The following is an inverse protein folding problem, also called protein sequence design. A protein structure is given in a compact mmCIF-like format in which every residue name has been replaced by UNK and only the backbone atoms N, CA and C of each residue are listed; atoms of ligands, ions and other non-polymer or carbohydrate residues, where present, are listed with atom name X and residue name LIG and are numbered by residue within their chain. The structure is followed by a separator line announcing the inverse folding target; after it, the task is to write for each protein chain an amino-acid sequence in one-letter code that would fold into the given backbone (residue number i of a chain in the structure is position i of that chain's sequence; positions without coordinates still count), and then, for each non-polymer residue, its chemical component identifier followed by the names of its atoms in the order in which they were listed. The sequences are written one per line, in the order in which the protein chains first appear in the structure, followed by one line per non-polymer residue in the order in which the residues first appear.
data_IF_286198119790
#
_entry.id   IF_286198119790
#
_cell.length_a   1.000
_cell.length_b   1.000
_cell.length_c   1.000
_cell.angle_alpha   90.00
_cell.angle_beta   90.00
_cell.angle_gamma   90.00
#
_symmetry.space_group_name_H-M   'P 1'
#
loop_
_entity.id
_entity.type
_entity.pdbx_description
1 polymer ?
#
# COMPACT_ATOMS: atom_id res chain seq x y z
N UNK A 1 73.65 13.52 41.15
CA UNK A 1 73.81 15.77 40.81
C UNK A 1 72.22 15.63 40.64
N UNK A 2 71.47 16.26 41.39
CA UNK A 2 70.68 17.42 42.22
C UNK A 2 68.98 17.37 41.46
N UNK A 3 68.30 16.57 41.46
CA UNK A 3 67.42 17.50 42.36
C UNK A 3 66.33 18.21 41.39
N UNK A 4 65.32 18.89 41.42
CA UNK A 4 64.35 18.99 42.57
C UNK A 4 62.81 18.82 42.43
N UNK A 5 61.65 18.20 42.98
CA UNK A 5 60.60 18.85 43.22
C UNK A 5 59.52 18.93 42.41
N UNK A 6 58.18 18.48 42.86
CA UNK A 6 56.85 18.59 43.49
C UNK A 6 55.99 19.12 42.01
N UNK A 7 54.83 18.45 42.43
CA UNK A 7 53.63 19.10 41.91
C UNK A 7 52.20 18.57 41.70
N UNK A 8 51.96 17.66 42.59
CA UNK A 8 50.43 16.82 42.47
C UNK A 8 49.86 18.14 42.73
N UNK A 9 48.85 18.45 41.84
CA UNK A 9 47.51 18.89 41.95
C UNK A 9 46.35 18.37 41.60
N UNK A 10 45.34 17.13 42.21
CA UNK A 10 44.49 16.91 41.91
C UNK A 10 43.11 18.06 42.15
N UNK A 11 42.51 18.16 40.74
CA UNK A 11 41.37 19.13 40.75
C UNK A 11 40.29 18.40 41.06
N UNK A 12 39.58 18.43 41.83
CA UNK A 12 38.24 18.02 42.16
C UNK A 12 37.06 18.54 41.59
N UNK A 13 36.15 17.98 40.93
CA UNK A 13 35.03 17.81 40.30
C UNK A 13 34.10 19.02 41.51
N UNK A 14 33.11 19.85 40.82
CA UNK A 14 32.36 20.81 41.93
C UNK A 14 30.81 20.02 41.49
N UNK A 15 30.40 19.22 42.15
CA UNK A 15 29.05 18.88 42.27
C UNK A 15 28.37 20.30 42.21
N UNK A 16 26.82 20.00 41.83
CA UNK A 16 25.67 20.79 42.49
C UNK A 16 25.53 21.34 43.18
N UNK A 17 25.07 22.49 42.44
CA UNK A 17 24.51 23.55 43.05
C UNK A 17 23.59 23.97 42.63
N UNK A 18 21.96 23.36 43.43
CA UNK A 18 20.98 23.36 43.50
C UNK A 18 20.99 24.86 44.14
N UNK A 19 20.26 25.59 42.87
CA UNK A 19 19.87 27.43 42.74
C UNK A 19 18.48 27.02 43.48
N UNK A 20 18.25 27.58 44.49
CA UNK A 20 16.57 27.00 45.31
C UNK A 20 16.41 28.64 45.14
N UNK A 21 15.90 28.99 43.75
CA UNK A 21 14.82 30.24 43.69
C UNK A 21 13.67 30.22 44.62
N UNK A 22 13.55 30.75 45.60
CA UNK A 22 12.31 31.22 46.27
C UNK A 22 11.29 32.66 45.29
N UNK A 23 10.29 32.23 45.23
CA UNK A 23 9.43 33.45 44.44
C UNK A 23 9.64 34.08 45.21
N UNK A 24 10.19 35.28 45.06
CA UNK A 24 9.90 36.63 45.36
C UNK A 24 8.74 37.16 45.27
N UNK A 25 7.92 36.79 45.92
CA UNK A 25 6.32 37.54 45.27
C UNK A 25 6.18 39.21 45.85
N UNK A 26 6.45 40.07 44.72
CA UNK A 26 6.42 41.30 44.67
C UNK A 26 4.97 41.79 44.81
N UNK A 27 4.27 42.19 46.24
CA UNK A 27 2.55 42.58 46.60
C UNK A 27 2.13 43.43 45.51
N UNK A 28 3.29 44.38 44.97
CA UNK A 28 2.63 45.56 44.21
C UNK A 28 2.41 44.63 42.79
N UNK A 29 2.86 43.31 42.17
CA UNK A 29 2.41 43.00 41.07
C UNK A 29 0.77 42.41 41.16
N UNK A 30 0.59 41.40 42.25
CA UNK A 30 -0.47 41.49 42.66
C UNK A 30 -1.88 42.29 42.16
N UNK A 31 -1.37 43.09 42.89
CA UNK A 31 -2.48 44.47 43.32
C UNK A 31 -2.52 44.88 41.61
N UNK A 32 -1.91 44.59 40.77
CA UNK A 32 -1.82 45.43 39.42
C UNK A 32 -2.52 44.60 38.19
N UNK A 33 -2.53 42.93 38.93
CA UNK A 33 -2.86 42.12 38.02
C UNK A 33 -4.67 42.01 38.38
N UNK A 34 -4.24 42.11 39.26
CA UNK A 34 -5.89 42.26 39.80
C UNK A 34 -6.74 43.22 39.60
N UNK A 35 -6.64 44.71 39.48
CA UNK A 35 -6.90 45.78 38.82
C UNK A 35 -7.30 45.37 37.03
N UNK A 36 -6.40 44.55 36.58
CA UNK A 36 -6.67 44.52 34.96
C UNK A 36 -7.78 43.46 35.34
N UNK A 37 -7.63 42.66 35.84
CA UNK A 37 -8.87 41.85 35.91
C UNK A 37 -10.29 42.11 36.38
N UNK A 38 -10.09 43.45 36.98
CA UNK A 38 -11.36 43.59 37.37
C UNK A 38 -12.55 44.94 36.12
N UNK A 39 -11.55 45.26 35.17
CA UNK A 39 -11.62 46.09 34.10
C UNK A 39 -12.46 45.33 32.46
N UNK A 40 -12.54 44.25 32.39
CA UNK A 40 -13.24 43.42 31.61
C UNK A 40 -14.15 42.67 32.50
N UNK A 41 -15.47 43.50 32.48
CA UNK A 41 -16.59 42.75 32.98
C UNK A 41 -16.94 41.47 32.09
N UNK A 42 -16.34 40.28 32.02
CA UNK A 42 -16.37 38.89 31.03
C UNK A 42 -16.96 37.66 31.90
N UNK A 43 -17.91 37.24 31.43
CA UNK A 43 -18.38 36.10 32.10
C UNK A 43 -17.03 34.93 32.69
N UNK A 44 -17.30 34.10 33.51
CA UNK A 44 -16.31 33.09 34.62
C UNK A 44 -16.00 32.35 33.06
N UNK A 45 -15.25 32.23 32.58
CA UNK A 45 -13.99 31.28 31.59
C UNK A 45 -14.26 30.18 32.39
N UNK A 46 -15.34 29.51 31.66
CA UNK A 46 -15.41 27.94 31.67
C UNK A 46 -14.62 27.32 31.29
N UNK A 47 -13.45 27.09 31.99
CA UNK A 47 -12.67 26.10 31.65
C UNK A 47 -13.20 25.02 31.07
N UNK A 48 -13.76 24.78 29.92
CA UNK A 48 -14.13 23.70 28.98
C UNK A 48 -12.97 23.06 29.16
N UNK A 49 -12.94 21.72 29.66
CA UNK A 49 -11.94 20.81 29.26
C UNK A 49 -11.72 20.29 28.00
N UNK A 50 -11.39 20.79 27.24
CA UNK A 50 -11.51 19.98 26.01
C UNK A 50 -11.07 18.48 25.81
N UNK A 51 -12.53 17.80 26.05
CA UNK A 51 -12.86 16.66 25.61
C UNK A 51 -12.31 16.83 24.36
N UNK A 52 -11.37 15.56 24.54
CA UNK A 52 -10.65 15.36 23.45
C UNK A 52 -11.65 14.93 22.52
N UNK A 53 -11.58 15.14 21.57
CA UNK A 53 -13.43 14.83 20.47
C UNK A 53 -12.64 13.42 20.06
N UNK A 54 -12.00 12.47 20.84
CA UNK A 54 -11.25 11.07 19.99
C UNK A 54 -12.74 10.26 20.16
N UNK A 55 -12.77 9.52 19.25
CA UNK A 55 -13.75 8.26 18.90
C UNK A 55 -13.65 7.52 19.75
N UNK A 56 -14.91 7.05 20.32
CA UNK A 56 -14.77 5.68 21.56
C UNK A 56 -13.83 4.33 21.30
N UNK A 57 -13.54 3.75 22.04
CA UNK A 57 -12.65 2.60 21.73
C UNK A 57 -13.64 1.80 20.78
N UNK A 58 -13.63 0.88 19.96
CA UNK A 58 -14.13 -0.21 19.30
C UNK A 58 -14.27 -1.18 19.57
N UNK A 59 -15.40 -1.92 19.70
CA UNK A 59 -15.42 -3.16 20.27
C UNK A 59 -15.18 -4.32 19.12
N UNK A 60 -15.25 -6.08 19.66
CA UNK A 60 -14.82 -7.10 18.51
C UNK A 60 -15.83 -7.06 17.74
N UNK A 61 -16.53 -6.39 17.56
CA UNK A 61 -17.65 -6.92 17.01
C UNK A 61 -17.60 -6.09 15.60
N UNK A 62 -16.93 -5.00 15.76
CA UNK A 62 -16.67 -3.95 15.09
C UNK A 62 -15.18 -4.28 14.05
N UNK A 63 -14.52 -5.16 14.55
CA UNK A 63 -12.69 -5.52 14.94
C UNK A 63 -13.13 -6.42 13.70
N UNK A 64 -14.04 -7.50 13.80
CA UNK A 64 -14.58 -8.35 12.96
C UNK A 64 -15.30 -8.71 11.58
N UNK A 65 -16.29 -7.51 11.54
CA UNK A 65 -16.58 -7.20 10.57
C UNK A 65 -15.96 -6.41 9.59
N UNK A 66 -14.58 -5.24 10.51
CA UNK A 66 -13.91 -4.97 9.49
C UNK A 66 -12.81 -5.35 8.95
N UNK A 67 -12.21 -6.90 9.23
CA UNK A 67 -11.44 -7.50 8.71
C UNK A 67 -11.89 -8.67 8.08
N UNK A 68 -13.16 -8.37 8.25
CA UNK A 68 -13.82 -9.84 6.88
C UNK A 68 -14.39 -8.93 5.69
N UNK A 69 -14.42 -7.73 6.07
CA UNK A 69 -14.46 -6.72 5.19
C UNK A 69 -13.52 -6.22 4.00
N UNK A 70 -12.43 -6.14 4.61
CA UNK A 70 -11.37 -6.01 3.98
C UNK A 70 -10.72 -7.00 3.30
N UNK A 71 -10.84 -8.06 3.85
CA UNK A 71 -10.71 -9.75 3.60
C UNK A 71 -11.16 -9.61 2.25
N UNK A 72 -12.75 -9.74 2.26
CA UNK A 72 -13.61 -9.69 1.32
C UNK A 72 -13.27 -8.64 -0.10
N UNK A 73 -12.73 -7.62 0.06
CA UNK A 73 -12.49 -6.58 -0.98
C UNK A 73 -11.04 -7.42 -1.32
N UNK A 74 -9.89 -7.67 -0.48
CA UNK A 74 -8.84 -7.92 -1.00
C UNK A 74 -8.56 -9.36 -2.29
N UNK A 75 -10.11 -10.31 -1.77
CA UNK A 75 -10.34 -11.55 -2.64
C UNK A 75 -10.70 -10.63 -3.85
N UNK A 76 -11.38 -10.12 -3.75
CA UNK A 76 -12.19 -9.33 -5.02
C UNK A 76 -11.43 -8.29 -6.05
N UNK A 77 -10.07 -8.23 -5.22
CA UNK A 77 -9.00 -7.50 -5.97
C UNK A 77 -7.76 -8.81 -6.37
N UNK A 78 -7.50 -8.95 -5.41
CA UNK A 78 -6.33 -10.51 -6.02
C UNK A 78 -6.71 -11.46 -7.06
N UNK A 79 -8.14 -12.25 -6.64
CA UNK A 79 -8.56 -13.02 -7.58
C UNK A 79 -8.11 -12.94 -8.80
N UNK A 80 -8.74 -11.91 -9.37
CA UNK A 80 -8.63 -11.57 -10.78
C UNK A 80 -7.11 -11.15 -10.97
N UNK A 81 -6.69 -10.37 -10.55
CA UNK A 81 -5.25 -9.97 -10.23
C UNK A 81 -4.08 -10.97 -10.49
N UNK A 82 -4.12 -11.72 -9.76
CA UNK A 82 -3.38 -13.12 -9.56
C UNK A 82 -3.44 -14.51 -10.48
N UNK A 83 -4.87 -14.45 -10.81
CA UNK A 83 -5.14 -16.17 -11.20
C UNK A 83 -6.31 -15.89 -12.48
N UNK A 84 -7.50 -15.14 -11.50
CA UNK A 84 -8.60 -15.50 -12.83
C UNK A 84 -8.97 -14.71 -14.37
N UNK A 85 -8.40 -13.62 -13.83
CA UNK A 85 -8.06 -12.35 -15.11
C UNK A 85 -7.18 -13.53 -16.68
N UNK A 86 -5.90 -13.38 -16.01
CA UNK A 86 -5.07 -14.17 -16.44
C UNK A 86 -5.29 -15.67 -17.31
N UNK A 87 -5.51 -16.46 -16.48
CA UNK A 87 -6.58 -17.34 -16.98
C UNK A 87 -7.75 -17.25 -17.91
N UNK A 88 -8.96 -16.56 -17.74
CA UNK A 88 -9.87 -16.26 -18.40
C UNK A 88 -9.23 -15.81 -19.97
N UNK A 89 -8.18 -14.97 -20.01
CA UNK A 89 -7.68 -14.73 -20.78
C UNK A 89 -6.66 -15.48 -21.82
N UNK A 90 -5.98 -16.19 -21.05
CA UNK A 90 -5.65 -17.57 -21.73
C UNK A 90 -6.99 -18.41 -22.54
N UNK A 91 -7.66 -18.83 -21.95
CA UNK A 91 -9.44 -19.28 -22.52
C UNK A 91 -9.33 -19.00 -23.66
N UNK A 92 -9.57 -17.74 -24.19
CA UNK A 92 -9.61 -16.93 -25.08
C UNK A 92 -9.04 -16.43 -26.73
N UNK A 93 -7.97 -16.00 -25.65
CA UNK A 93 -6.63 -15.69 -26.64
C UNK A 93 -5.77 -16.71 -26.39
N UNK A 94 -5.77 -17.90 -26.59
CA UNK A 94 -4.19 -18.39 -26.19
C UNK A 94 -3.35 -17.83 -26.65
N UNK A 95 -3.27 -17.41 -28.51
CA UNK A 95 -1.64 -16.99 -29.13
C UNK A 95 -1.24 -15.55 -28.29
N UNK A 96 -2.36 -14.58 -27.95
CA UNK A 96 -2.05 -13.38 -28.04
C UNK A 96 -2.55 -12.58 -26.33
N UNK A 97 -2.49 -14.21 -25.33
CA UNK A 97 -2.91 -13.82 -23.78
C UNK A 97 -1.86 -12.86 -23.34
N UNK A 98 -0.37 -12.75 -23.77
CA UNK A 98 0.28 -11.99 -23.22
C UNK A 98 -0.21 -10.13 -23.33
N UNK A 99 -0.24 -10.12 -24.45
CA UNK A 99 -0.67 -8.81 -25.26
C UNK A 99 -2.20 -8.31 -24.59
N UNK A 100 -2.82 -8.73 -24.69
CA UNK A 100 -4.51 -8.74 -24.44
C UNK A 100 -4.41 -8.51 -22.59
N UNK A 101 -3.58 -9.68 -21.67
CA UNK A 101 -3.67 -9.11 -20.43
C UNK A 101 -2.82 -7.75 -19.91
N UNK A 102 -1.90 -7.98 -20.45
CA UNK A 102 -1.21 -6.63 -20.40
C UNK A 102 -2.03 -5.12 -20.35
N UNK A 103 -2.91 -5.22 -21.41
CA UNK A 103 -3.56 -3.70 -21.76
C UNK A 103 -4.52 -4.23 -21.21
N UNK A 104 -5.37 -5.23 -20.99
CA UNK A 104 -6.29 -5.28 -19.75
C UNK A 104 -6.16 -4.46 -17.90
N UNK A 105 -4.85 -5.35 -18.15
CA UNK A 105 -4.34 -4.90 -16.97
C UNK A 105 -3.67 -2.89 -16.63
N UNK A 106 -2.81 -2.93 -17.52
CA UNK A 106 -2.67 -1.67 -18.00
C UNK A 106 -3.50 -0.46 -17.57
N UNK A 107 -4.58 -0.53 -18.79
CA UNK A 107 -5.57 -0.06 -18.77
C UNK A 107 -6.68 -0.19 -17.54
N UNK A 108 -7.05 -1.01 -16.84
CA UNK A 108 -7.50 -1.36 -15.81
C UNK A 108 -6.71 -0.31 -14.32
N UNK A 109 -5.33 -0.12 -13.98
CA UNK A 109 -4.78 0.42 -13.25
C UNK A 109 -4.72 1.82 -13.88
N UNK A 110 -4.88 2.89 -14.78
CA UNK A 110 -5.03 3.88 -15.59
C UNK A 110 -6.06 4.34 -14.82
N UNK A 111 -7.24 3.61 -15.25
CA UNK A 111 -8.53 3.83 -14.63
C UNK A 111 -8.91 3.70 -12.96
N UNK A 112 -8.25 3.03 -12.29
CA UNK A 112 -7.81 2.58 -10.86
C UNK A 112 -7.49 4.30 -10.52
N UNK A 113 -6.30 4.94 -10.81
CA UNK A 113 -5.84 6.14 -10.65
C UNK A 113 -6.25 7.38 -10.56
N UNK A 114 -7.36 7.13 -11.43
CA UNK A 114 -8.20 8.57 -12.00
C UNK A 114 -9.51 8.30 -10.85
N UNK A 115 -10.16 7.27 -11.00
CA UNK A 115 -11.32 6.88 -10.70
C UNK A 115 -10.81 6.66 -8.72
N UNK A 116 -9.97 7.02 -7.70
CA UNK A 116 -9.36 6.56 -7.00
C UNK A 116 -9.93 7.92 -5.73
N UNK A 117 -9.21 9.26 -6.58
CA UNK A 117 -9.42 10.49 -6.27
C UNK A 117 -10.77 11.22 -6.21
N UNK A 118 -11.57 10.52 -7.52
CA UNK A 118 -12.79 10.89 -7.43
C UNK A 118 -13.84 10.65 -6.66
N UNK A 119 -13.77 9.03 -6.51
CA UNK A 119 -14.53 8.26 -4.90
C UNK A 119 -14.14 8.91 -4.10
N UNK A 120 -13.23 9.36 -3.83
CA UNK A 120 -12.45 10.12 -2.40
C UNK A 120 -13.54 11.16 -1.94
N UNK A 121 -12.96 11.99 -3.33
CA UNK A 121 -14.33 13.46 -3.01
C UNK A 121 -15.52 13.47 -2.91
N UNK A 122 -16.08 12.37 -3.88
CA UNK A 122 -17.56 11.92 -3.92
C UNK A 122 -18.18 11.73 -2.73
N UNK A 123 -17.33 10.34 -2.01
CA UNK A 123 -17.64 10.19 -0.21
C UNK A 123 -17.72 11.06 0.32
N UNK A 124 -16.66 11.88 0.12
CA UNK A 124 -16.36 12.86 1.21
C UNK A 124 -17.46 14.01 1.27
N UNK A 125 -18.36 14.28 0.57
CA UNK A 125 -19.66 15.51 -0.02
C UNK A 125 -20.43 14.64 0.17
N UNK A 126 -20.72 13.24 0.10
CA UNK A 126 -21.99 12.64 -0.06
C UNK A 126 -23.00 12.83 1.77
N UNK A 127 -24.17 13.45 1.47
CA UNK A 127 -24.95 13.75 2.42
C UNK A 127 -26.13 13.08 2.42
N UNK A 128 -26.44 11.80 2.08
CA UNK A 128 -27.06 10.66 1.62
C UNK A 128 -27.61 10.31 3.53
N UNK A 129 -28.70 10.36 3.71
CA UNK A 129 -29.11 9.83 4.88
C UNK A 129 -28.66 8.32 5.68
N UNK A 130 -28.40 7.72 4.79
CA UNK A 130 -27.72 6.68 5.03
C UNK A 130 -26.15 6.50 6.02
N UNK A 131 -25.85 8.02 5.51
CA UNK A 131 -24.62 7.94 5.76
C UNK A 131 -23.59 8.25 4.70
N UNK A 132 -22.19 8.56 4.93
CA UNK A 132 -21.73 9.39 3.50
C UNK A 132 -20.69 8.12 3.14
N UNK A 133 -20.35 7.04 3.78
CA UNK A 133 -19.44 5.49 3.02
C UNK A 133 -20.42 4.49 2.94
N UNK A 134 -21.27 4.70 3.76
CA UNK A 134 -22.21 2.96 3.19
C UNK A 134 -22.99 2.89 1.62
N UNK A 135 -23.28 4.19 1.03
CA UNK A 135 -23.63 4.08 -0.40
C UNK A 135 -22.78 3.83 -1.21
N UNK A 136 -21.56 4.25 -0.79
CA UNK A 136 -20.27 3.74 -1.82
C UNK A 136 -20.03 2.04 -1.78
N UNK A 137 -20.23 1.33 -0.11
CA UNK A 137 -20.42 0.21 -0.26
C UNK A 137 -21.40 -0.53 -0.95
N UNK A 138 -22.18 -0.19 -0.96
CA UNK A 138 -23.56 -0.87 -1.77
C UNK A 138 -22.90 -0.76 -2.97
N UNK A 139 -22.72 0.30 -3.66
CA UNK A 139 -22.88 0.45 -4.68
C UNK A 139 -21.71 0.09 -5.58
N UNK A 140 -20.58 -0.30 -4.70
CA UNK A 140 -19.31 -1.19 -5.17
C UNK A 140 -19.05 -2.50 -5.22
N UNK A 141 -20.59 -2.90 -4.13
CA UNK A 141 -20.44 -4.36 -4.15
C UNK A 141 -21.90 -4.47 -4.87
N UNK A 142 -22.63 -3.96 -5.79
CA UNK A 142 -23.47 -4.28 -7.39
C UNK A 142 -22.27 -4.60 -8.46
N UNK A 143 -21.81 -3.16 -8.27
CA UNK A 143 -20.87 -3.20 -9.44
C UNK A 143 -19.48 -4.02 -9.41
N UNK A 144 -19.62 -4.58 -8.21
CA UNK A 144 -18.11 -5.77 -8.28
C UNK A 144 -18.76 -7.13 -8.93
N UNK A 145 -20.15 -7.21 -8.49
CA UNK A 145 -21.15 -8.28 -9.27
C UNK A 145 -21.10 -8.23 -10.78
N UNK A 146 -21.68 -7.12 -10.95
CA UNK A 146 -21.90 -7.03 -12.75
C UNK A 146 -20.60 -6.56 -12.97
N UNK A 147 -19.39 -6.44 -12.52
CA UNK A 147 -17.99 -6.86 -13.09
C UNK A 147 -17.66 -8.25 -13.42
N UNK A 148 -17.98 -8.75 -12.34
CA UNK A 148 -17.28 -10.55 -11.90
C UNK A 148 -18.44 -11.11 -13.16
N UNK A 149 -19.48 -10.63 -13.33
CA UNK A 149 -21.09 -11.49 -14.14
C UNK A 149 -19.97 -11.29 -15.37
N UNK A 150 -20.07 -10.05 -16.25
CA UNK A 150 -19.38 -9.84 -17.01
C UNK A 150 -18.15 -10.71 -17.48
N UNK A 151 -17.54 -10.02 -16.55
CA UNK A 151 -15.78 -11.26 -16.57
C UNK A 151 -16.13 -12.32 -16.95
N UNK A 152 -17.13 -13.20 -16.51
CA UNK A 152 -17.03 -14.82 -16.39
C UNK A 152 -17.41 -15.46 -17.60
N UNK A 153 -18.47 -14.54 -18.36
CA UNK A 153 -19.46 -14.90 -19.59
C UNK A 153 -19.03 -14.41 -20.56
N UNK A 154 -17.30 -13.26 -20.77
CA UNK A 154 -17.47 -12.96 -21.74
C UNK A 154 -16.70 -13.68 -22.66
N UNK A 155 -16.67 -13.43 -24.06
CA UNK A 155 -16.63 -14.60 -24.79
C UNK A 155 -15.17 -13.89 -25.88
N UNK A 156 -14.85 -12.55 -25.35
CA UNK A 156 -13.87 -11.59 -26.14
C UNK A 156 -13.03 -10.69 -25.33
N UNK A 157 -11.46 -10.54 -25.70
CA UNK A 157 -11.11 -9.54 -25.03
C UNK A 157 -11.27 -8.00 -24.82
N UNK A 158 -12.31 -7.54 -25.93
CA UNK A 158 -12.57 -6.25 -25.52
C UNK A 158 -13.60 -6.15 -24.00
N UNK A 159 -14.73 -7.68 -24.29
CA UNK A 159 -15.80 -6.97 -23.05
C UNK A 159 -14.85 -7.78 -22.04
N UNK A 160 -14.09 -8.45 -21.81
CA UNK A 160 -13.10 -8.67 -20.45
C UNK A 160 -12.89 -7.29 -19.86
N UNK A 161 -11.94 -6.39 -21.14
CA UNK A 161 -11.55 -4.88 -20.63
C UNK A 161 -12.28 -4.32 -20.21
N UNK A 162 -13.56 -4.33 -20.68
CA UNK A 162 -14.86 -3.43 -20.25
C UNK A 162 -15.39 -4.00 -18.52
N UNK A 163 -15.67 -5.61 -18.59
CA UNK A 163 -15.86 -5.63 -16.77
C UNK A 163 -14.66 -5.48 -16.37
N UNK A 164 -13.28 -5.40 -16.52
CA UNK A 164 -12.05 -4.98 -16.04
C UNK A 164 -12.28 -3.57 -15.37
N UNK A 165 -12.64 -2.32 -16.41
CA UNK A 165 -12.60 -1.10 -15.99
C UNK A 165 -13.39 -1.14 -14.95
N UNK A 166 -15.34 -1.92 -15.38
CA UNK A 166 -16.35 -1.75 -14.51
C UNK A 166 -15.61 -1.94 -13.21
N UNK A 167 -15.15 -3.17 -12.78
CA UNK A 167 -14.05 -3.56 -11.19
C UNK A 167 -13.47 -2.79 -10.55
N UNK A 168 -12.47 -1.87 -11.72
CA UNK A 168 -11.75 -1.01 -11.13
C UNK A 168 -12.74 0.65 -10.47
N UNK A 169 -14.01 0.57 -10.82
CA UNK A 169 -15.04 1.95 -10.45
C UNK A 169 -15.45 1.14 -9.05
N UNK A 170 -15.80 -0.45 -9.08
CA UNK A 170 -15.91 -0.94 -7.96
C UNK A 170 -14.91 -0.64 -7.12
N UNK A 171 -13.81 -1.48 -7.49
CA UNK A 171 -12.56 -1.17 -6.12
C UNK A 171 -12.49 0.47 -5.85
N UNK A 172 -12.83 1.18 -6.77
CA UNK A 172 -12.47 2.82 -6.17
C UNK A 172 -13.39 3.12 -5.28
N UNK A 173 -14.60 2.91 -5.45
CA UNK A 173 -15.78 3.01 -4.08
C UNK A 173 -15.61 2.31 -3.24
N UNK A 174 -15.15 0.97 -3.10
CA UNK A 174 -14.76 0.58 -1.92
C UNK A 174 -13.97 1.36 -1.05
N UNK A 175 -12.91 1.24 -1.60
CA UNK A 175 -11.52 1.64 -1.39
C UNK A 175 -12.04 3.44 -0.46
N UNK A 176 -12.79 3.68 -1.25
CA UNK A 176 -13.13 5.43 -0.44
C UNK A 176 -13.77 5.31 0.62
N UNK A 177 -14.81 4.38 0.83
CA UNK A 177 -15.42 4.06 1.79
C UNK A 177 -14.57 3.08 3.23
N UNK A 178 -13.64 2.61 2.74
CA UNK A 178 -13.27 1.46 3.76
C UNK A 178 -12.21 2.30 4.34
N UNK A 179 -11.04 2.72 3.38
CA UNK A 179 -10.09 3.73 3.73
C UNK A 179 -9.87 4.83 5.21
N UNK A 180 -10.49 5.81 4.83
CA UNK A 180 -11.28 6.59 5.65
C UNK A 180 -11.28 5.88 6.99
N UNK A 181 -11.59 4.89 7.08
CA UNK A 181 -12.72 4.31 8.34
C UNK A 181 -11.51 4.37 9.77
N UNK A 182 -10.26 3.86 9.42
CA UNK A 182 -9.44 3.84 10.01
C UNK A 182 -9.02 4.92 10.82
N UNK A 183 -9.15 6.29 10.44
CA UNK A 183 -8.44 7.70 10.76
C UNK A 183 -9.75 8.36 11.59
N UNK A 184 -10.90 7.75 11.15
CA UNK A 184 -12.28 8.08 11.68
C UNK A 184 -12.95 7.78 12.56
N UNK A 185 -13.20 6.89 13.04
CA UNK A 185 -13.67 5.57 13.86
C UNK A 185 -12.97 4.99 14.91
N UNK A 186 -11.82 4.90 14.20
CA UNK A 186 -10.89 4.57 15.22
C UNK A 186 -9.85 5.36 16.30
N UNK A 187 -9.86 5.29 17.64
CA UNK A 187 -9.24 5.71 18.38
C UNK A 187 -7.73 5.59 18.14
N UNK A 188 -6.66 6.32 18.12
CA UNK A 188 -5.57 6.44 18.08
C UNK A 188 -4.78 5.18 18.64
N UNK A 189 -5.37 5.08 19.52
CA UNK A 189 -4.54 3.19 20.41
C UNK A 189 -4.42 2.09 19.49
N UNK A 190 -5.89 2.37 18.85
CA UNK A 190 -6.43 1.13 18.05
C UNK A 190 -5.92 0.80 16.57
N UNK A 191 -5.25 2.74 16.13
CA UNK A 191 -5.43 2.36 14.76
C UNK A 191 -4.25 1.26 14.30
N UNK A 192 -3.35 1.18 14.96
CA UNK A 192 -1.89 0.28 14.68
C UNK A 192 -2.36 -1.23 14.58
N UNK A 193 -3.09 -1.77 15.56
CA UNK A 193 -3.81 -3.06 15.67
C UNK A 193 -4.97 -3.56 14.42
N UNK A 194 -5.30 -2.24 14.00
CA UNK A 194 -6.70 -2.36 13.01
C UNK A 194 -5.65 -2.40 11.75
N UNK A 195 -4.97 -1.57 11.31
CA UNK A 195 -3.91 -1.75 10.43
C UNK A 195 -2.95 -2.71 10.08
N UNK A 196 -2.68 -3.30 11.30
CA UNK A 196 -1.97 -4.90 11.22
C UNK A 196 -3.20 -5.94 10.34
N UNK A 197 -4.63 -5.64 10.99
CA UNK A 197 -5.19 -7.04 10.43
C UNK A 197 -5.54 -6.54 9.71
N UNK A 198 -5.85 -5.90 8.68
CA UNK A 198 -5.96 -5.42 7.41
C UNK A 198 -4.89 -5.85 6.56
N UNK A 199 -3.30 -5.64 6.97
CA UNK A 199 -2.24 -6.72 5.99
C UNK A 199 -2.52 -7.68 6.22
N UNK A 200 -2.84 -8.53 7.59
CA UNK A 200 -3.13 -9.74 7.86
C UNK A 200 -4.19 -10.63 6.29
N UNK A 201 -5.25 -9.41 6.47
CA UNK A 201 -6.36 -10.37 5.77
C UNK A 201 -5.97 -9.37 4.06
N UNK A 202 -4.98 -8.61 3.63
CA UNK A 202 -4.57 -8.79 2.27
C UNK A 202 -3.65 -9.73 2.20
N UNK A 203 -3.02 -10.22 2.89
CA UNK A 203 -1.82 -11.46 2.88
C UNK A 203 -2.63 -13.06 3.23
N UNK A 204 -3.41 -12.75 3.61
CA UNK A 204 -3.98 -14.50 3.78
C UNK A 204 -5.22 -14.56 2.71
N UNK A 205 -5.90 -13.07 2.06
CA UNK A 205 -6.69 -12.66 0.46
C UNK A 205 -5.45 -13.22 -0.55
N UNK A 206 -4.34 -12.93 -0.55
CA UNK A 206 -3.44 -13.02 -2.00
C UNK A 206 -3.36 -14.58 -1.59
N UNK A 207 -2.91 -15.20 -0.96
CA UNK A 207 -2.47 -16.94 -0.62
C UNK A 207 -4.30 -17.36 -1.09
N UNK A 208 -5.31 -17.10 -0.53
CA UNK A 208 -6.55 -17.51 -0.73
C UNK A 208 -6.81 -17.04 -2.89
N UNK A 209 -6.88 -16.32 -2.92
CA UNK A 209 -6.41 -15.96 -4.31
C UNK A 209 -6.09 -17.02 -5.48
N UNK A 210 -4.81 -17.60 -5.17
CA UNK A 210 -4.60 -18.44 -5.96
C UNK A 210 -5.11 -19.79 -5.87
N UNK A 211 -5.15 -20.27 -4.42
CA UNK A 211 -6.28 -21.34 -3.72
C UNK A 211 -7.20 -21.34 -4.51
N UNK A 212 -8.37 -20.08 -4.46
CA UNK A 212 -9.37 -20.36 -4.90
C UNK A 212 -9.87 -20.31 -6.58
N UNK A 213 -8.60 -19.89 -7.05
CA UNK A 213 -8.10 -20.10 -8.63
C UNK A 213 -7.67 -21.53 -8.94
N UNK A 214 -7.06 -22.19 -8.60
CA UNK A 214 -6.82 -23.52 -8.78
C UNK A 214 -7.98 -24.15 -8.56
N UNK A 215 -9.15 -24.29 -7.22
CA UNK A 215 -9.75 -25.00 -7.03
C UNK A 215 -10.85 -24.93 -7.99
N UNK A 216 -11.40 -23.69 -8.84
CA UNK A 216 -12.12 -23.06 -9.44
C UNK A 216 -12.00 -23.62 -10.90
N UNK A 217 -11.39 -24.14 -11.45
CA UNK A 217 -10.52 -23.94 -12.89
C UNK A 217 -12.01 -24.02 -14.02
N UNK A 218 -12.62 -24.97 -13.26
CA UNK A 218 -13.97 -25.88 -13.92
C UNK A 218 -14.81 -25.20 -13.99
N UNK A 219 -15.26 -23.73 -13.02
CA UNK A 219 -16.55 -23.23 -12.94
C UNK A 219 -15.94 -21.53 -13.37
N UNK A 220 -15.95 -21.10 -14.16
CA UNK A 220 -15.59 -19.35 -14.58
C UNK A 220 -16.89 -18.48 -13.71
N UNK A 221 -17.81 -18.99 -13.78
CA UNK A 221 -18.88 -18.36 -13.04
C UNK A 221 -18.70 -18.18 -11.53
N UNK A 222 -18.71 -19.43 -11.05
CA UNK A 222 -17.66 -19.09 -9.47
C UNK A 222 -17.03 -18.63 -9.28
N UNK A 223 -15.70 -18.99 -9.88
CA UNK A 223 -14.60 -17.99 -10.04
C UNK A 223 -14.23 -17.26 -9.91
N UNK A 224 -15.17 -15.88 -9.98
CA UNK A 224 -15.45 -14.85 -10.24
C UNK A 224 -16.27 -14.10 -9.22
N UNK A 225 -17.38 -14.94 -9.08
CA UNK A 225 -18.56 -14.28 -7.98
C UNK A 225 -18.47 -14.82 -6.74
N UNK A 226 -17.21 -15.75 -6.49
CA UNK A 226 -17.22 -15.80 -5.43
C UNK A 226 -16.34 -15.44 -4.32
N UNK A 227 -15.66 -14.37 -4.21
CA UNK A 227 -14.90 -13.28 -3.93
C UNK A 227 -15.99 -12.00 -3.87
N UNK A 228 -16.38 -12.10 -4.62
CA UNK A 228 -18.13 -11.03 -4.33
C UNK A 228 -19.11 -11.15 -3.59
N UNK A 229 -19.33 -12.90 -3.18
CA UNK A 229 -20.11 -13.58 -2.30
C UNK A 229 -19.47 -13.20 -0.81
N UNK A 230 -18.27 -13.50 -0.82
CA UNK A 230 -17.31 -12.98 0.69
C UNK A 230 -17.24 -11.66 0.87
N UNK A 231 -17.13 -10.65 -0.49
CA UNK A 231 -17.29 -9.18 0.04
C UNK A 231 -18.76 -8.64 0.80
N UNK A 232 -19.37 -9.24 -0.29
CA UNK A 232 -21.21 -9.69 0.56
C UNK A 232 -21.48 -9.58 1.46
N UNK A 233 -20.97 -10.55 2.33
CA UNK A 233 -21.45 -10.73 3.67
C UNK A 233 -20.33 -9.83 4.22
N UNK A 234 -19.09 -9.79 3.92
CA UNK A 234 -18.79 -8.59 5.06
C UNK A 234 -19.77 -7.06 5.06
N UNK A 235 -19.67 -6.58 3.50
CA UNK A 235 -20.51 -5.67 3.49
C UNK A 235 -22.10 -5.19 3.94
N UNK A 236 -22.46 -6.57 4.23
CA UNK A 236 -24.24 -6.66 4.94
C UNK A 236 -24.00 -6.42 6.13
N UNK A 237 -22.75 -7.26 6.98
CA UNK A 237 -22.91 -7.11 8.26
C UNK A 237 -22.34 -5.69 8.92
N UNK A 238 -21.12 -5.15 7.90
CA UNK A 238 -20.97 -3.48 8.31
C UNK A 238 -22.30 -2.36 8.08
N UNK A 239 -22.73 -2.70 7.41
CA UNK A 239 -24.41 -2.00 7.42
C UNK A 239 -25.20 -2.02 8.99
N UNK A 240 -24.88 -3.05 9.48
CA UNK A 240 -25.60 -3.32 10.56
C UNK A 240 -24.69 -2.71 12.01
N UNK A 241 -22.94 -3.43 12.02
CA UNK A 241 -22.15 -2.65 13.08
C UNK A 241 -21.38 -1.72 12.82
N UNK A 242 -21.39 -0.80 11.56
CA UNK A 242 -21.08 -0.06 11.59
C UNK A 242 -21.78 1.40 11.70
N UNK A 243 -21.70 2.31 12.63
CA UNK A 243 -22.67 3.23 12.06
C UNK A 243 -22.06 4.49 11.26
N UNK A 244 -22.83 4.93 10.42
CA UNK A 244 -22.23 5.54 9.10
C UNK A 244 -22.87 7.46 9.78
N UNK A 245 -22.43 8.58 9.30
CA UNK A 245 -22.97 10.14 9.39
C UNK A 245 -23.27 10.48 8.21
N UNK A 246 -23.77 11.21 7.62
CA UNK A 246 -23.69 12.57 6.70
C UNK A 246 -22.38 13.01 6.76
N UNK A 247 -21.97 13.64 5.90
CA UNK A 247 -21.13 14.29 5.70
C UNK A 247 -21.03 15.72 6.16
N UNK A 248 -20.54 16.96 7.55
CA UNK A 248 -20.97 18.48 7.62
C UNK A 248 -20.46 19.30 6.61
N UNK A 249 -22.05 20.22 6.76
CA UNK A 249 -21.64 21.33 5.56
C UNK A 249 -20.88 21.96 5.29
N UNK A 250 -20.10 21.85 4.13
CA UNK A 250 -18.81 23.46 3.71
C UNK A 250 -17.65 22.19 3.84
N UNK A 251 -17.75 20.79 3.13
CA UNK A 251 -16.42 20.10 3.57
C UNK A 251 -16.05 19.37 1.62
N UNK A 252 -16.28 20.48 0.93
CA UNK A 252 -16.46 20.57 -0.83
C UNK A 252 -15.01 20.84 -1.43
N UNK A 253 -14.17 19.90 -1.31
CA UNK A 253 -12.76 19.96 -2.32
C UNK A 253 -13.28 19.60 -3.65
N UNK A 254 -13.10 20.85 -4.68
CA UNK A 254 -12.77 20.79 -6.23
C UNK A 254 -11.69 19.05 -6.45
N UNK A 255 -12.31 18.69 -7.10
CA UNK A 255 -11.38 17.51 -7.95
C UNK A 255 -10.99 17.42 -8.72
N UNK A 256 -10.44 18.51 -9.75
CA UNK A 256 -9.71 19.73 -10.65
C UNK A 256 -8.68 19.70 -9.16
N UNK A 257 -8.43 20.68 -8.17
CA UNK A 257 -7.36 20.83 -7.11
C UNK A 257 -7.00 19.85 -6.40
N UNK A 258 -7.87 18.25 -6.51
CA UNK A 258 -7.46 17.22 -5.60
C UNK A 258 -6.28 16.59 -7.01
N UNK A 259 -6.55 16.40 -8.15
CA UNK A 259 -5.83 15.64 -9.14
C UNK A 259 -4.09 16.72 -9.62
N UNK A 260 -4.63 18.08 -9.68
CA UNK A 260 -3.39 19.00 -9.89
C UNK A 260 -2.48 18.93 -8.49
N UNK A 261 -3.06 18.56 -7.43
CA UNK A 261 -2.21 18.79 -6.26
C UNK A 261 -0.76 17.36 -6.65
N UNK A 262 -1.67 16.14 -6.88
CA UNK A 262 -0.51 15.17 -7.97
C UNK A 262 0.46 15.64 -8.37
N UNK A 263 0.61 16.56 -9.24
CA UNK A 263 1.71 16.72 -9.99
C UNK A 263 3.29 18.09 -9.37
N UNK A 264 3.86 17.35 -9.46
CA UNK A 264 5.31 18.24 -8.49
C UNK A 264 6.43 18.30 -9.92
N UNK A 265 7.32 19.63 -9.50
CA UNK A 265 8.48 19.70 -10.48
C UNK A 265 9.34 19.09 -9.78
N UNK A 266 10.14 18.27 -10.57
CA UNK A 266 11.19 17.15 -9.97
C UNK A 266 12.40 17.67 -9.82
N UNK A 267 12.53 19.17 -10.68
CA UNK A 267 14.04 20.07 -10.71
C UNK A 267 13.97 20.75 -9.56
N UNK A 268 13.08 21.01 -9.37
CA UNK A 268 13.11 21.65 -7.46
C UNK A 268 13.18 20.81 -6.31
N UNK A 269 12.69 19.51 -6.70
CA UNK A 269 12.43 18.65 -5.41
C UNK A 269 13.30 17.34 -6.12
N UNK A 270 15.05 17.48 -6.48
CA UNK A 270 15.92 16.62 -6.94
C UNK A 270 15.85 15.38 -5.64
N UNK A 271 15.86 15.47 -4.77
CA UNK A 271 16.16 13.83 -3.48
C UNK A 271 14.91 13.12 -3.46
N UNK A 272 13.35 14.30 -3.57
CA UNK A 272 12.45 13.29 -3.41
C UNK A 272 12.01 12.67 -4.68
N UNK A 273 12.61 13.15 -6.11
CA UNK A 273 12.40 12.66 -7.25
C UNK A 273 12.91 11.61 -7.56
N UNK A 274 14.18 11.34 -7.04
CA UNK A 274 15.16 10.44 -6.85
C UNK A 274 14.94 9.43 -6.10
N UNK A 275 14.37 9.34 -5.34
CA UNK A 275 13.34 8.38 -4.54
C UNK A 275 11.86 7.55 -5.08
N UNK A 276 11.13 8.51 -5.46
CA UNK A 276 9.80 8.31 -6.59
C UNK A 276 10.36 7.77 -7.34
N UNK A 277 11.47 7.86 -8.32
CA UNK A 277 11.48 7.33 -9.38
C UNK A 277 12.39 5.77 -8.85
N UNK A 278 13.27 5.81 -8.30
CA UNK A 278 13.62 4.36 -7.64
C UNK A 278 12.26 3.89 -7.62
N UNK A 279 11.84 3.70 -6.50
CA UNK A 279 10.07 3.24 -6.51
C UNK A 279 9.79 3.11 -7.40
N UNK A 280 9.50 3.56 -8.23
CA UNK A 280 8.36 3.34 -9.72
C UNK A 280 9.15 2.34 -10.72
N UNK A 281 10.66 1.86 -10.77
CA UNK A 281 11.39 1.19 -11.31
C UNK A 281 11.05 0.02 -10.78
N UNK A 282 11.52 -0.37 -9.54
CA UNK A 282 11.55 -1.48 -9.02
C UNK A 282 10.03 -2.23 -8.83
N UNK A 283 8.58 -1.57 -8.85
CA UNK A 283 7.55 -1.74 -8.76
C UNK A 283 7.11 -1.88 -10.07
N UNK A 284 7.80 -1.37 -11.27
CA UNK A 284 7.81 -2.12 -12.06
C UNK A 284 8.24 -3.30 -12.28
N UNK A 285 9.37 -4.03 -12.05
CA UNK A 285 10.03 -5.00 -12.06
C UNK A 285 9.25 -6.21 -11.32
N UNK A 286 8.65 -5.55 -10.24
CA UNK A 286 7.93 -6.56 -9.69
C UNK A 286 6.55 -6.92 -10.43
N UNK A 287 6.11 -5.76 -10.77
CA UNK A 287 4.50 -5.90 -11.75
C UNK A 287 5.17 -6.73 -13.03
N UNK A 288 5.99 -6.87 -13.67
CA UNK A 288 6.62 -8.13 -14.66
C UNK A 288 6.32 -9.40 -14.03
N UNK A 289 6.79 -9.89 -12.48
CA UNK A 289 6.18 -11.06 -12.34
C UNK A 289 4.78 -10.97 -11.76
N UNK A 290 4.43 -10.57 -11.08
CA UNK A 290 3.35 -11.02 -10.34
C UNK A 290 1.83 -11.09 -11.29
N UNK A 291 2.09 -9.56 -12.98
CA UNK A 291 1.11 -10.54 -13.88
C UNK A 291 0.89 -11.49 -14.83
N UNK A 292 2.67 -11.51 -14.35
CA UNK A 292 2.57 -12.68 -15.52
C UNK A 292 3.49 -13.83 -15.09
N UNK A 293 3.06 -14.40 -13.87
CA UNK A 293 3.39 -15.45 -13.00
C UNK A 293 2.84 -17.00 -13.61
N UNK A 294 1.63 -16.30 -13.68
CA UNK A 294 0.76 -17.56 -13.94
C UNK A 294 0.90 -18.20 -15.49
N UNK A 295 1.00 -17.38 -16.13
CA UNK A 295 1.84 -17.86 -18.07
C UNK A 295 3.04 -18.08 -17.52
N UNK A 296 3.98 -18.16 -16.82
CA UNK A 296 5.26 -18.81 -16.45
C UNK A 296 5.11 -20.37 -16.59
N UNK A 297 4.18 -19.90 -15.29
CA UNK A 297 3.95 -21.59 -14.36
C UNK A 297 3.10 -22.65 -15.89
N UNK A 298 2.53 -22.05 -16.57
CA UNK A 298 1.70 -23.05 -17.66
C UNK A 298 2.29 -23.38 -18.82
N UNK A 299 3.43 -21.81 -19.16
CA UNK A 299 3.77 -22.25 -20.45
C UNK A 299 5.98 -22.66 -20.47
N UNK A 300 6.22 -22.15 -19.52
CA UNK A 300 8.00 -22.66 -19.31
C UNK A 300 8.19 -24.13 -18.38
N UNK A 301 6.91 -24.24 -16.89
CA UNK A 301 7.17 -25.21 -16.58
C UNK A 301 6.16 -26.51 -16.49
N UNK A 302 5.44 -25.70 -17.64
CA UNK A 302 4.27 -27.19 -18.36
C UNK A 302 3.10 -27.67 -17.45
N UNK A 303 3.20 -26.55 -15.95
CA UNK A 303 1.68 -26.30 -15.28
C UNK A 303 0.37 -26.37 -15.82
N UNK A 304 -0.84 -27.73 -15.62
CA UNK A 304 -1.87 -27.08 -16.11
C UNK A 304 -2.13 -26.37 -15.45
N UNK A 305 -3.33 -25.36 -15.41
CA UNK A 305 -3.51 -24.17 -14.56
C UNK A 305 -3.93 -24.66 -13.08
N UNK A 306 -4.77 -25.29 -12.81
CA UNK A 306 -4.88 -26.22 -11.70
C UNK A 306 -3.74 -26.28 -10.98
N UNK A 307 -2.47 -27.36 -11.25
CA UNK A 307 -1.20 -27.51 -10.15
C UNK A 307 -0.63 -25.99 -11.01
N UNK A 308 -0.56 -25.19 -11.47
CA UNK A 308 -0.04 -23.61 -11.18
C UNK A 308 -0.85 -22.97 -10.02
N UNK A 309 -2.22 -23.09 -9.96
CA UNK A 309 -2.85 -22.15 -8.92
C UNK A 309 -2.76 -22.91 -7.58
N UNK A 310 -2.37 -24.00 -7.26
CA UNK A 310 -1.55 -25.00 -6.25
C UNK A 310 -0.48 -24.05 -5.70
N UNK A 311 0.57 -24.39 -6.74
CA UNK A 311 1.54 -23.95 -6.73
C UNK A 311 1.73 -22.30 -6.23
N UNK A 312 1.25 -21.73 -7.05
CA UNK A 312 0.88 -20.31 -6.43
C UNK A 312 0.69 -19.88 -5.23
N UNK A 313 -0.11 -20.97 -4.44
CA UNK A 313 -0.42 -20.69 -3.21
C UNK A 313 0.55 -21.09 -2.39
N UNK A 314 1.05 -22.03 -2.91
CA UNK A 314 2.41 -22.40 -1.90
C UNK A 314 3.77 -21.26 -1.80
N UNK A 315 4.09 -20.89 -3.75
CA UNK A 315 4.51 -19.68 -3.17
C UNK A 315 4.35 -18.74 -2.49
N UNK A 316 2.79 -18.25 -2.40
CA UNK A 316 2.21 -17.22 -1.46
C UNK A 316 2.46 -17.03 -0.39
N UNK A 317 2.12 -18.75 0.01
CA UNK A 317 2.85 -19.02 1.71
C UNK A 317 3.98 -18.79 2.24
N UNK A 318 4.81 -19.14 1.69
CA UNK A 318 6.53 -18.67 1.73
C UNK A 318 6.28 -17.15 1.75
N UNK A 319 6.17 -16.78 0.76
CA UNK A 319 6.19 -15.00 0.56
C UNK A 319 5.61 -14.25 1.48
N UNK A 320 4.33 -14.75 1.84
CA UNK A 320 3.77 -14.20 3.24
C UNK A 320 5.25 -14.84 4.26
N UNK A 321 5.40 -15.14 4.82
CA UNK A 321 6.21 -15.58 5.67
C UNK A 321 7.61 -14.53 5.87
N UNK A 322 8.09 -14.90 4.38
CA UNK A 322 9.36 -14.14 4.05
C UNK A 322 9.31 -12.79 4.00
N UNK A 323 7.67 -11.91 4.12
CA UNK A 323 7.38 -11.02 3.97
C UNK A 323 7.51 -10.28 5.31
N UNK A 324 6.49 -11.17 6.04
CA UNK A 324 6.56 -10.75 7.34
C UNK A 324 7.65 -10.51 7.99
N UNK A 325 8.59 -11.77 7.88
CA UNK A 325 9.84 -12.02 8.60
C UNK A 325 11.22 -10.48 8.22
N UNK A 326 11.02 -10.34 7.12
CA UNK A 326 12.17 -9.17 6.55
C UNK A 326 11.14 -7.99 6.65
N UNK A 327 10.14 -8.03 6.48
CA UNK A 327 9.63 -6.85 7.19
C UNK A 327 10.09 -6.21 8.64
N UNK A 328 9.81 -6.83 9.63
CA UNK A 328 9.95 -7.07 11.33
C UNK A 328 11.43 -6.68 11.13
N UNK A 329 12.27 -7.15 10.79
CA UNK A 329 13.87 -7.52 10.75
C UNK A 329 14.73 -6.43 10.01
N UNK A 330 13.97 -5.62 8.72
CA UNK A 330 14.52 -4.48 7.69
C UNK A 330 13.83 -3.69 9.04
N UNK A 331 12.93 -3.06 9.16
CA UNK A 331 12.46 -2.13 10.07
C UNK A 331 13.39 -1.99 11.17
N UNK A 332 13.47 -3.33 11.57
CA UNK A 332 14.30 -3.07 13.94
C UNK A 332 15.72 -2.41 13.26
N UNK A 333 16.15 -3.22 12.50
CA UNK A 333 17.38 -2.97 12.12
C UNK A 333 17.63 -1.73 11.51
N UNK A 334 17.34 -1.38 10.48
CA UNK A 334 17.42 -0.11 10.01
C UNK A 334 17.05 1.09 11.07
N UNK A 335 16.11 0.70 11.78
CA UNK A 335 16.24 2.03 13.15
C UNK A 335 16.85 2.03 13.69
N UNK A 336 17.56 0.35 14.09
CA UNK A 336 18.57 0.60 15.10
C UNK A 336 20.08 0.92 14.67
N UNK A 337 20.39 1.20 13.62
CA UNK A 337 21.53 0.94 12.87
C UNK A 337 21.07 3.06 12.37
N UNK A 338 20.47 3.60 12.95
CA UNK A 338 20.38 4.47 12.04
C UNK A 338 20.85 5.29 10.61
N UNK A 339 20.61 3.71 9.37
CA UNK A 339 20.52 3.69 8.28
C UNK A 339 19.56 3.19 7.51
N UNK A 340 19.25 3.93 6.65
CA UNK A 340 18.17 3.63 5.88
C UNK A 340 18.18 3.25 4.36
N UNK A 341 19.66 3.76 3.84
CA UNK A 341 19.98 3.38 2.43
C UNK A 341 20.51 1.69 2.00
N UNK A 342 21.51 1.35 3.38
CA UNK A 342 21.80 0.30 2.97
C UNK A 342 20.39 -0.96 2.83
N UNK A 343 19.93 -0.48 3.54
CA UNK A 343 18.54 -1.60 3.60
C UNK A 343 17.61 -1.75 2.17
N UNK A 344 18.00 -0.64 1.64
CA UNK A 344 17.22 -0.36 0.30
C UNK A 344 18.05 -1.00 -0.83
N UNK A 345 19.43 -0.99 -0.53
CA UNK A 345 20.83 -1.83 -1.69
C UNK A 345 20.23 -3.10 -1.19
N UNK A 346 20.45 -3.62 0.16
CA UNK A 346 20.18 -5.40 0.24
C UNK A 346 18.70 -5.68 -0.55
N UNK A 347 17.41 -4.83 0.20
CA UNK A 347 16.35 -5.53 -0.44
C UNK A 347 16.24 -5.22 -2.21
N UNK A 348 16.43 -4.51 -3.00
CA UNK A 348 16.72 -4.19 -4.47
C UNK A 348 17.34 -5.36 -5.05
N UNK A 349 18.61 -5.69 -4.39
CA UNK A 349 20.05 -6.63 -4.59
C UNK A 349 18.81 -8.00 -4.20
N UNK A 350 18.32 -8.48 -3.16
CA UNK A 350 17.29 -9.53 -3.26
C UNK A 350 16.53 -9.78 -4.55
N UNK A 351 15.73 -8.82 -4.58
CA UNK A 351 14.46 -8.44 -5.73
C UNK A 351 15.24 -8.88 -7.21
N UNK A 352 15.94 -8.16 -7.03
CA UNK A 352 16.86 -8.43 -8.84
C UNK A 352 17.28 -9.80 -8.49
N UNK A 353 17.61 -10.72 -7.48
CA UNK A 353 18.16 -11.98 -7.58
C UNK A 353 17.24 -13.09 -7.49
N UNK A 354 16.35 -12.52 -6.96
CA UNK A 354 15.11 -13.31 -7.10
C UNK A 354 14.19 -13.09 -8.29
N UNK A 355 14.39 -12.10 -9.28
CA UNK A 355 13.96 -12.07 -10.57
C UNK A 355 14.82 -13.32 -11.70
N UNK A 356 15.93 -13.09 -11.41
CA UNK A 356 17.01 -13.41 -12.08
C UNK A 356 16.67 -15.30 -11.57
N UNK A 357 16.79 -15.59 -10.71
CA UNK A 357 16.94 -16.67 -10.08
C UNK A 357 15.59 -17.50 -10.70
N UNK A 358 14.35 -16.55 -11.11
CA UNK A 358 12.97 -16.97 -11.43
C UNK A 358 13.18 -17.26 -12.97
N UNK A 359 13.98 -15.53 -13.88
CA UNK A 359 14.17 -16.48 -15.16
C UNK A 359 15.28 -17.57 -15.38
N UNK A 360 15.74 -18.05 -14.81
CA UNK A 360 16.59 -19.30 -15.21
C UNK A 360 15.70 -20.34 -14.37
N UNK A 361 14.67 -20.38 -13.89
CA UNK A 361 14.08 -21.79 -13.00
C UNK A 361 13.36 -22.24 -14.03
N UNK A 362 14.20 -23.76 -14.09
CA UNK A 362 13.80 -24.88 -14.73
C UNK A 362 12.60 -25.77 -13.79
N UNK A 363 12.62 -25.84 -12.69
CA UNK A 363 11.48 -26.44 -12.31
C UNK A 363 11.03 -25.59 -11.14
N UNK A 364 10.16 -26.12 -10.21
CA UNK A 364 9.02 -25.43 -9.09
C UNK A 364 9.90 -25.03 -7.86
N UNK A 365 10.83 -25.56 -7.83
CA UNK A 365 11.45 -25.29 -6.30
C UNK A 365 12.57 -24.26 -6.77
N UNK A 366 13.18 -24.51 -7.51
CA UNK A 366 13.74 -22.91 -7.76
C UNK A 366 13.00 -21.74 -7.99
N UNK A 367 11.78 -22.06 -8.72
CA UNK A 367 10.86 -20.82 -8.66
C UNK A 367 10.43 -20.42 -7.28
N UNK A 368 9.56 -21.51 -6.68
CA UNK A 368 9.65 -21.20 -4.85
C UNK A 368 10.85 -20.28 -4.41
N UNK A 369 11.98 -20.39 -4.70
CA UNK A 369 12.86 -19.96 -4.08
C UNK A 369 13.16 -18.72 -4.43
N UNK A 370 12.72 -18.28 -5.54
CA UNK A 370 13.04 -17.30 -6.57
C UNK A 370 12.12 -16.43 -5.55
N UNK A 371 10.49 -17.06 -5.54
CA UNK A 371 9.69 -15.88 -5.20
C UNK A 371 9.81 -15.40 -3.16
N UNK A 372 10.46 -16.49 -2.50
CA UNK A 372 11.29 -15.95 -1.17
C UNK A 372 11.80 -14.97 -1.39
N UNK A 373 12.81 -15.09 -2.38
CA UNK A 373 13.59 -14.02 -2.26
C UNK A 373 13.23 -12.95 -2.78
N UNK A 374 12.11 -12.65 -3.99
CA UNK A 374 11.65 -11.62 -4.20
C UNK A 374 10.09 -11.02 -2.64
N UNK A 375 9.79 -11.46 -2.38
CA UNK A 375 9.04 -11.77 -0.76
C UNK A 375 9.83 -10.72 0.12
N UNK A 376 10.86 -11.51 0.22
CA UNK A 376 11.61 -11.06 1.24
C UNK A 376 12.34 -9.61 0.89
N UNK A 377 12.79 -9.74 -0.07
CA UNK A 377 13.20 -7.90 -0.46
C UNK A 377 12.04 -7.34 -0.54
N UNK A 378 10.79 -7.36 -1.07
CA UNK A 378 9.85 -6.51 -1.06
C UNK A 378 9.67 -5.86 0.33
N UNK A 379 9.60 -7.04 1.19
CA UNK A 379 9.32 -6.94 2.92
C UNK A 379 10.28 -6.01 3.74
N UNK A 380 11.69 -5.64 3.47
CA UNK A 380 13.01 -5.16 3.78
C UNK A 380 12.58 -3.59 3.24
N UNK A 381 12.45 -3.63 1.45
CA UNK A 381 11.90 -2.34 0.73
C UNK A 381 11.21 -1.90 1.69
N UNK A 382 9.57 -2.18 1.82
CA UNK A 382 8.91 -1.28 2.21
C UNK A 382 8.67 -1.18 3.88
N UNK A 383 9.56 -2.15 4.86
CA UNK A 383 9.80 -1.38 5.78
C UNK A 383 10.44 -0.37 6.09
N UNK A 384 11.59 0.01 4.91
CA UNK A 384 12.16 1.55 4.70
C UNK A 384 11.97 2.40 4.34
N UNK A 385 11.42 1.83 3.11
CA UNK A 385 10.84 3.06 2.00
C UNK A 385 10.18 4.30 2.29
N UNK A 386 8.57 3.98 2.87
CA UNK A 386 8.16 5.24 3.67
C UNK A 386 9.03 6.13 4.43
N UNK A 387 9.73 4.93 5.68
CA UNK A 387 10.66 6.29 6.14
C UNK A 387 11.78 7.10 5.74
N UNK A 388 11.99 6.16 4.30
CA UNK A 388 12.95 7.03 3.30
C UNK A 388 12.16 8.49 2.87
N UNK A 389 10.49 8.05 2.57
CA UNK A 389 10.10 8.87 1.97
C UNK A 389 9.62 10.62 2.45
N UNK A 390 9.31 10.21 3.59
CA UNK A 390 9.12 10.73 4.85
C UNK A 390 10.69 11.97 5.30
N UNK A 391 11.90 10.86 5.31
CA UNK A 391 13.10 11.68 5.68
C UNK A 391 13.07 12.92 4.39
N UNK A 392 13.14 12.47 2.75
CA UNK A 392 13.22 13.72 2.08
C UNK A 392 11.51 14.47 1.29
N UNK A 393 11.02 14.35 2.27
CA UNK A 393 9.44 15.11 1.93
C UNK A 393 10.30 16.86 1.36
N UNK A 394 9.69 17.26 0.67
CA UNK A 394 10.24 19.05 0.66
C UNK A 394 9.23 19.92 1.38
N UNK A 395 8.00 19.43 2.09
CA UNK A 395 7.47 19.77 2.83
C UNK A 395 6.74 19.62 3.75
N UNK A 396 7.05 19.73 4.99
CA UNK A 396 6.03 18.85 6.00
C UNK A 396 5.23 19.19 6.75
N UNK A 397 5.18 20.25 6.43
CA UNK A 397 3.53 21.02 6.92
C UNK A 397 2.23 20.58 5.81
N UNK A 398 2.64 20.62 4.19
CA UNK A 398 1.93 19.46 3.02
C UNK A 398 2.02 17.93 3.11
N UNK A 399 2.74 17.40 4.50
CA UNK A 399 3.05 15.53 3.85
C UNK A 399 2.19 14.91 3.34
N UNK A 400 0.75 14.95 3.70
CA UNK A 400 -0.28 14.25 3.31
C UNK A 400 -0.52 14.91 2.00
N UNK A 401 0.02 15.56 1.11
CA UNK A 401 0.38 15.75 -0.12
C UNK A 401 1.44 14.90 -1.01
N UNK A 402 2.36 15.35 -0.32
CA UNK A 402 3.89 14.62 -0.73
C UNK A 402 3.61 13.44 -0.92
N UNK A 403 3.30 12.33 0.42
CA UNK A 403 2.72 10.95 0.39
C UNK A 403 2.11 10.37 -0.56
N UNK A 404 0.62 11.38 -0.89
CA UNK A 404 -0.23 11.11 -1.88
C UNK A 404 0.34 11.10 -3.31
N UNK A 405 1.26 12.09 -3.85
CA UNK A 405 1.96 11.79 -5.03
C UNK A 405 3.54 10.30 -4.67
N UNK A 406 3.72 10.37 -3.40
CA UNK A 406 4.83 9.49 -3.23
C UNK A 406 3.77 8.21 -3.89
N UNK A 407 3.21 7.99 -2.92
CA UNK A 407 1.87 6.33 -3.54
C UNK A 407 1.69 6.25 -5.06
N UNK A 408 1.43 7.65 -5.67
CA UNK A 408 1.53 7.65 -7.16
C UNK A 408 2.64 7.02 -7.79
N UNK A 409 3.98 6.75 -7.34
CA UNK A 409 5.14 5.69 -8.07
C UNK A 409 4.18 4.38 -8.07
N UNK A 410 3.80 4.06 -7.11
CA UNK A 410 3.84 2.51 -7.36
C UNK A 410 1.84 2.40 -8.13
N UNK A 411 1.26 3.23 -8.10
CA UNK A 411 0.01 2.76 -8.80
C UNK A 411 0.33 3.08 -10.22
N UNK A 412 1.31 4.30 -10.51
CA UNK A 412 1.86 4.21 -11.99
C UNK A 412 2.34 3.16 -12.61
N UNK A 413 3.84 2.19 -11.64
CA UNK A 413 4.03 1.04 -11.99
C UNK A 413 3.21 0.02 -12.34
N UNK A 414 2.54 -0.19 -11.39
CA UNK A 414 0.83 -1.56 -11.71
C UNK A 414 0.44 -1.00 -13.14
N UNK A 415 -0.04 0.23 -13.58
CA UNK A 415 -0.31 0.33 -15.17
C UNK A 415 0.94 0.17 -16.16
N UNK A 416 2.03 0.99 -16.09
CA UNK A 416 2.97 1.01 -16.64
C UNK A 416 3.34 -0.17 -16.79
N UNK A 417 3.91 -1.01 -15.93
CA UNK A 417 4.38 -2.65 -15.97
C UNK A 417 3.78 -3.46 -17.10
N UNK A 418 2.64 -3.79 -16.70
CA UNK A 418 1.76 -4.86 -17.94
C UNK A 418 1.90 -4.29 -19.17
N UNK A 419 1.40 -2.62 -19.02
CA UNK A 419 1.67 -2.43 -20.70
C UNK A 419 2.79 -2.22 -21.47
N UNK A 420 3.59 -2.38 -20.74
CA UNK A 420 5.15 -2.62 -21.52
C UNK A 420 5.49 -4.08 -21.53
N UNK A 421 5.30 -5.28 -20.84
CA UNK A 421 5.65 -6.22 -20.83
C UNK A 421 5.24 -7.17 -22.29
N UNK A 422 4.74 -6.90 -22.35
CA UNK A 422 4.18 -7.45 -23.95
C UNK A 422 5.49 -7.20 -25.10
N UNK A 423 5.78 -5.82 -25.05
CA UNK A 423 7.23 -5.06 -25.90
C UNK A 423 8.14 -6.59 -25.83
N UNK A 424 8.89 -6.98 -24.45
CA UNK A 424 9.64 -7.22 -23.90
C UNK A 424 9.53 -8.34 -24.46
N UNK A 425 7.98 -9.68 -24.09
CA UNK A 425 7.88 -10.62 -24.09
C UNK A 425 8.03 -11.22 -25.75
N UNK A 426 7.46 -10.32 -26.60
CA UNK A 426 7.40 -10.38 -28.16
C UNK A 426 8.87 -10.81 -28.67
N UNK A 427 9.76 -10.32 -28.30
CA UNK A 427 11.47 -10.56 -28.33
C UNK A 427 12.02 -11.95 -28.62
N UNK A 428 11.02 -12.88 -28.29
CA UNK A 428 11.31 -14.16 -28.42
C UNK A 428 11.10 -14.63 -29.99
N UNK A 429 12.05 -15.57 -30.28
CA UNK A 429 12.15 -16.13 -31.76
C UNK A 429 11.19 -17.09 -31.56
N UNK A 430 10.71 -18.21 -30.53
CA UNK A 430 9.93 -19.08 -30.44
C UNK A 430 9.01 -19.16 -29.49
N UNK A 431 8.50 -18.17 -29.19
CA UNK A 431 7.25 -17.57 -28.16
C UNK A 431 7.59 -16.37 -27.22
N UNK A 432 6.86 -16.32 -26.10
CA UNK A 432 6.57 -15.84 -24.98
C UNK A 432 8.09 -15.50 -24.08
N UNK A 433 9.21 -14.44 -24.49
CA UNK A 433 10.46 -14.32 -23.48
C UNK A 433 10.52 -13.86 -22.27
N UNK A 434 9.65 -14.69 -21.33
CA UNK A 434 10.21 -14.79 -19.87
C UNK A 434 11.33 -14.24 -18.92
N UNK A 435 12.08 -15.02 -19.74
CA UNK A 435 13.42 -14.78 -19.60
C UNK A 435 14.29 -13.76 -19.66
N UNK A 436 14.03 -12.74 -20.96
CA UNK A 436 14.04 -11.20 -20.62
C UNK A 436 13.42 -10.34 -19.92
N UNK A 437 12.10 -10.94 -19.71
CA UNK A 437 11.12 -9.89 -18.82
C UNK A 437 11.78 -10.03 -17.28
N UNK A 438 11.59 -11.00 -16.93
CA UNK A 438 12.24 -11.50 -15.45
C UNK A 438 13.97 -10.78 -15.11
N UNK A 439 14.54 -10.95 -16.17
CA UNK A 439 16.24 -10.33 -16.24
C UNK A 439 15.95 -9.01 -16.32
N UNK A 440 14.82 -8.09 -17.09
CA UNK A 440 15.05 -6.86 -17.01
C UNK A 440 14.13 -5.98 -16.10
N UNK A 441 12.99 -7.43 -15.42
CA UNK A 441 12.35 -6.64 -13.88
C UNK A 441 13.73 -6.26 -13.22
N UNK A 442 14.46 -7.18 -13.27
CA UNK A 442 15.85 -7.49 -12.23
C UNK A 442 16.46 -6.45 -12.27
N UNK A 443 16.83 -6.15 -13.38
CA UNK A 443 17.29 -4.61 -13.72
C UNK A 443 17.00 -3.39 -13.02
N UNK A 444 15.61 -3.09 -13.36
CA UNK A 444 15.19 -2.25 -13.05
C UNK A 444 14.98 -1.74 -11.48
N UNK A 445 15.05 -3.10 -10.67
CA UNK A 445 14.72 -3.25 -9.25
C UNK A 445 16.34 -2.57 -8.91
N UNK A 446 17.18 -3.27 -9.65
CA UNK A 446 18.79 -2.25 -9.19
C UNK A 446 18.93 -0.41 -9.56
N UNK A 447 17.78 -0.09 -10.54
CA UNK A 447 18.29 0.49 -11.04
C UNK A 447 17.57 1.68 -9.82
N UNK A 448 16.93 0.75 -8.32
CA UNK A 448 16.30 1.69 -7.61
C UNK A 448 17.51 2.02 -6.73
N UNK A 449 18.14 1.45 -6.69
CA UNK A 449 19.80 1.53 -5.85
C UNK A 449 20.55 2.33 -6.64
N UNK A 450 20.89 2.73 -8.13
CA UNK A 450 21.22 3.87 -8.26
C UNK A 450 20.73 5.03 -8.36
N UNK A 451 19.40 5.37 -8.43
CA UNK A 451 18.08 6.62 -8.03
C UNK A 451 18.46 6.83 -6.28
N UNK A 452 18.82 6.08 -5.05
CA UNK A 452 19.12 6.15 -3.95
C UNK A 452 20.62 6.38 -3.54
N UNK A 453 21.05 6.25 -4.25
CA UNK A 453 22.65 6.90 -4.32
C UNK A 453 23.06 8.23 -4.27
N UNK A 454 22.02 8.71 -5.35
CA UNK A 454 22.06 10.33 -5.67
C UNK A 454 21.12 10.81 -4.70
N UNK A 455 20.26 10.62 -3.50
CA UNK A 455 19.62 10.90 -2.46
C UNK A 455 20.47 11.46 -1.77
N UNK A 456 20.82 13.00 -1.12
CA UNK A 456 21.77 13.43 -0.80
C UNK A 456 20.79 14.13 0.89
N UNK A 457 19.99 14.40 1.17
CA UNK A 457 19.06 14.30 2.13
C UNK A 457 18.59 13.51 3.32
N UNK A 458 19.19 12.07 2.71
CA UNK A 458 19.25 11.20 3.85
C UNK A 458 20.21 9.77 4.13
N UNK A 459 20.16 9.47 5.15
CA UNK A 459 21.55 8.94 5.54
C UNK A 459 20.90 7.07 5.48
#
# INVERSE_FOLDING_TARGET
MSEDERGTRRADSPCNALVNISPLTDPNIEATQREAAGAFGGDPVVTGTSESNEPPRVGAGFVAVYSLTYFGFFLVLFVPSLFSLAYKVQLIEPEGKEAALGLIVGIGALFNLILGPIFGVLSDATRLRWGRRRPFLVFGLGVAALAACLIAIAPSVPLVLAGWIIAQVAASAISAALNPTLPERVPAEQRGKLGALSGVAASIAGVSATLVGSLLTGDLVLLFLLPVAVLAVGVVLWLFVVPDAPAPAGAQRPIGAALRSLLFDPRKHPDFAWVWIGKFCLQIGLAFFTTYQLYFLLDRLGFTAEEAGRQLAVVGGISLLATMLFTIAGGTLSDRLRRRKPFIYLASAMIAAGMITAAFSSDFVIYAVAGALLAAGTGAFNSVDLALASDVLPDKAESGKWMSIYHLSGALSTAVGPAIAPLVLSTGASGANYTLLFVSGGILALGSVITVIRVRGAR
#
